data_IF_632120509154
#
_entry.id   IF_632120509154
#
_cell.length_a   1.000
_cell.length_b   1.000
_cell.length_c   1.000
_cell.angle_alpha   90.00
_cell.angle_beta   90.00
_cell.angle_gamma   90.00
#
_symmetry.space_group_name_H-M   'P 1'
#
loop_
_entity.id
_entity.type
_entity.pdbx_description
1 polymer ?
#
# COMPACT_ATOMS: atom_id res chain seq x y z
N UNK A 1 -7.46 11.53 11.35
CA UNK A 1 -8.22 11.76 10.02
C UNK A 1 -8.90 10.97 9.24
N UNK A 2 -9.48 10.77 8.50
CA UNK A 2 -9.98 10.16 7.64
C UNK A 2 -8.87 9.71 6.31
N UNK A 3 -8.56 9.04 5.51
CA UNK A 3 -7.97 8.42 4.88
C UNK A 3 -8.31 7.32 3.80
N UNK A 4 -8.96 8.17 2.32
CA UNK A 4 -9.38 6.94 1.38
C UNK A 4 -8.19 6.64 0.15
N UNK A 5 -8.52 5.11 -0.06
CA UNK A 5 -8.51 4.58 -1.33
C UNK A 5 -9.34 3.82 -1.98
N UNK A 6 -8.91 4.16 -3.48
CA UNK A 6 -10.39 3.88 -4.02
C UNK A 6 -9.29 3.47 -5.43
N UNK A 7 -10.13 2.72 -6.36
CA UNK A 7 -9.96 2.33 -7.70
C UNK A 7 -11.06 3.46 -8.87
N UNK A 8 -9.50 4.46 -9.62
CA UNK A 8 -10.26 4.63 -11.25
C UNK A 8 -9.76 4.13 -12.18
N UNK A 9 -10.53 3.06 -12.91
CA UNK A 9 -10.36 2.34 -13.88
C UNK A 9 -9.23 1.26 -12.74
N UNK A 10 -8.07 1.32 -13.75
CA UNK A 10 -6.94 0.13 -13.30
C UNK A 10 -6.04 1.00 -12.42
N UNK A 11 -6.38 1.71 -12.19
CA UNK A 11 -5.48 2.62 -11.01
C UNK A 11 -5.81 2.84 -9.35
N UNK A 12 -4.94 2.26 -8.30
CA UNK A 12 -5.93 2.60 -7.48
C UNK A 12 -5.00 4.11 -6.66
N UNK A 13 -5.78 5.31 -6.37
CA UNK A 13 -5.41 6.43 -6.01
C UNK A 13 -5.86 6.23 -4.50
N UNK A 14 -4.47 7.39 -3.65
CA UNK A 14 -5.26 8.00 -2.43
C UNK A 14 -5.69 9.20 -2.55
N UNK A 15 -6.10 9.40 -1.69
CA UNK A 15 -6.93 10.81 -1.69
C UNK A 15 -7.43 11.65 -0.04
N UNK A 16 -7.89 12.88 0.04
CA UNK A 16 -8.75 13.41 0.46
C UNK A 16 -7.96 13.41 2.00
N UNK A 17 -6.91 13.43 2.11
CA UNK A 17 -5.83 13.59 3.25
C UNK A 17 -5.16 15.36 3.19
N UNK A 18 -4.83 15.26 4.38
CA UNK A 18 -3.93 17.12 4.88
C UNK A 18 -2.86 17.04 4.18
N UNK A 19 -2.36 15.75 4.10
CA UNK A 19 -1.00 15.09 3.68
C UNK A 19 -0.71 13.96 2.63
N UNK A 20 -1.63 13.82 2.14
CA UNK A 20 -1.78 13.11 0.91
C UNK A 20 -1.69 13.63 -0.31
N UNK A 21 -0.18 13.00 -1.40
CA UNK A 21 0.00 14.02 -2.19
C UNK A 21 -0.29 13.64 -3.75
N UNK A 22 -1.27 12.85 -3.04
CA UNK A 22 -2.52 12.50 -4.56
C UNK A 22 -1.62 11.47 -5.04
N UNK A 23 -1.23 10.13 -4.68
CA UNK A 23 -0.52 9.49 -5.43
C UNK A 23 -1.16 8.04 -5.97
N UNK A 24 -0.98 7.81 -6.96
CA UNK A 24 -1.23 6.04 -7.27
C UNK A 24 -0.24 5.32 -6.58
N UNK A 25 -1.55 4.62 -5.64
CA UNK A 25 -0.47 3.16 -4.79
C UNK A 25 -0.01 2.27 -5.63
N UNK A 26 -0.66 1.85 -7.12
CA UNK A 26 -0.35 0.84 -7.99
C UNK A 26 -0.95 0.78 -8.82
N UNK A 27 -1.18 0.18 -9.95
CA UNK A 27 -1.78 -0.17 -11.43
C UNK A 27 -2.21 -1.86 -11.35
N UNK A 28 -3.80 -2.00 -11.00
CA UNK A 28 -4.10 -3.04 -11.71
C UNK A 28 -3.83 -4.00 -13.24
N UNK A 29 -3.43 -4.91 -13.24
CA UNK A 29 -3.25 -5.61 -14.28
C UNK A 29 -4.36 -7.41 -14.71
N UNK A 30 -4.46 -7.66 -15.86
CA UNK A 30 -5.05 -8.90 -16.02
C UNK A 30 -4.05 -9.33 -16.63
N UNK A 31 -3.34 -10.25 -16.37
CA UNK A 31 -2.55 -11.26 -16.87
C UNK A 31 -3.26 -12.35 -18.12
N UNK A 32 -3.44 -11.63 -19.32
CA UNK A 32 -4.26 -12.47 -20.28
C UNK A 32 -3.99 -14.00 -20.59
N UNK A 33 -2.98 -14.45 -19.91
CA UNK A 33 -2.28 -16.00 -20.47
C UNK A 33 -2.98 -16.73 -18.91
N UNK A 34 -2.62 -16.22 -18.11
CA UNK A 34 -3.19 -16.98 -16.52
C UNK A 34 -4.60 -16.41 -16.05
N UNK A 35 -5.19 -15.18 -17.20
CA UNK A 35 -6.85 -14.44 -16.18
C UNK A 35 -6.14 -14.22 -14.72
N UNK A 36 -5.10 -14.06 -13.72
CA UNK A 36 -4.79 -13.65 -12.89
C UNK A 36 -4.50 -12.03 -13.03
N UNK A 37 -5.41 -11.44 -11.85
CA UNK A 37 -5.43 -9.94 -11.26
C UNK A 37 -4.64 -10.09 -10.40
N UNK A 38 -4.09 -8.52 -10.88
CA UNK A 38 -2.65 -8.19 -10.02
C UNK A 38 -2.72 -7.08 -10.20
N UNK A 39 -1.52 -5.93 -8.85
CA UNK A 39 -1.05 -5.16 -9.04
C UNK A 39 -0.03 -4.51 -9.43
N UNK A 40 0.58 -4.13 -9.66
CA UNK A 40 2.14 -3.64 -9.75
C UNK A 40 1.99 -2.11 -8.91
N UNK A 41 3.09 -2.49 -8.08
CA UNK A 41 3.45 -1.38 -7.20
C UNK A 41 4.52 -1.00 -6.91
N UNK A 42 4.92 0.41 -7.32
CA UNK A 42 6.79 0.66 -7.87
C UNK A 42 6.82 2.37 -6.74
N UNK A 43 5.93 2.62 -6.01
CA UNK A 43 6.48 3.44 -5.76
C UNK A 43 6.14 3.23 -4.26
N UNK A 44 6.94 3.60 -3.72
CA UNK A 44 7.12 2.74 -1.75
C UNK A 44 7.45 4.43 -0.88
N UNK A 45 6.90 4.43 0.30
CA UNK A 45 7.78 5.58 1.39
C UNK A 45 7.49 4.86 2.33
N UNK A 46 8.45 5.07 3.64
CA UNK A 46 9.08 5.21 4.70
C UNK A 46 8.81 6.70 5.88
N UNK A 47 8.07 6.67 7.05
CA UNK A 47 8.08 7.54 7.72
C UNK A 47 9.18 7.64 8.97
N UNK A 48 9.90 8.78 9.14
CA UNK A 48 10.89 8.58 9.87
C UNK A 48 10.61 9.08 11.48
N UNK A 49 10.04 10.30 11.52
CA UNK A 49 9.24 10.52 12.58
C UNK A 49 8.51 10.31 13.25
N UNK A 50 7.70 9.52 12.88
CA UNK A 50 6.61 8.45 13.70
C UNK A 50 5.51 7.81 12.50
N UNK A 51 4.92 6.93 13.51
CA UNK A 51 4.34 5.64 12.58
C UNK A 51 3.13 6.15 12.04
N UNK A 52 2.55 5.01 11.23
CA UNK A 52 1.20 5.31 10.83
C UNK A 52 0.40 4.43 10.81
N UNK A 53 -0.40 4.27 10.66
CA UNK A 53 -1.89 3.50 11.50
C UNK A 53 -3.17 3.60 10.32
N UNK A 54 -3.70 2.35 9.63
CA UNK A 54 -4.59 2.39 9.35
C UNK A 54 -5.93 1.32 9.29
N UNK A 55 -6.91 2.12 10.16
CA UNK A 55 -8.09 0.87 10.33
C UNK A 55 -9.11 1.23 9.36
N UNK A 56 -9.74 -0.16 8.64
CA UNK A 56 -10.80 0.14 7.58
C UNK A 56 -11.85 0.64 9.00
N UNK A 57 -12.90 1.54 8.20
CA UNK A 57 -14.04 2.31 8.53
C UNK A 57 -15.10 1.50 8.90
N UNK A 58 -15.61 0.58 7.72
CA UNK A 58 -16.57 -0.75 7.77
C UNK A 58 -15.89 -2.25 7.11
N UNK A 59 -14.82 -2.15 7.44
CA UNK A 59 -14.31 -4.01 7.27
C UNK A 59 -14.01 -4.25 5.81
N UNK A 60 -13.77 -3.31 5.16
CA UNK A 60 -13.39 -3.59 3.75
C UNK A 60 -11.94 -4.66 3.73
N UNK A 61 -11.86 -5.33 3.05
CA UNK A 61 -10.40 -6.49 2.55
C UNK A 61 -9.45 -5.55 1.93
N UNK A 62 -8.53 -5.50 2.58
CA UNK A 62 -7.33 -4.24 2.25
C UNK A 62 -5.76 -5.44 1.91
N UNK A 63 -4.82 -5.06 1.17
CA UNK A 63 -3.33 -5.77 0.89
C UNK A 63 -2.69 -4.29 1.53
N UNK A 64 -1.94 -4.80 2.69
CA UNK A 64 -0.91 -4.12 3.14
C UNK A 64 0.52 -4.68 2.61
N UNK A 65 1.21 -3.80 2.24
CA UNK A 65 2.45 -4.09 1.53
C UNK A 65 3.61 -3.25 2.54
N UNK A 66 4.49 -4.14 3.50
CA UNK A 66 5.68 -3.67 4.27
C UNK A 66 6.56 -4.50 3.72
N UNK A 67 7.72 -3.47 4.13
CA UNK A 67 9.32 -4.43 4.29
C UNK A 67 9.97 -3.26 5.58
N UNK A 68 10.89 -4.10 6.04
CA UNK A 68 11.51 -3.97 7.58
C UNK A 68 12.26 -2.49 7.27
N UNK A 69 12.42 -2.07 8.40
CA UNK A 69 13.10 -0.61 7.81
C UNK A 69 14.55 -0.67 7.83
N UNK A 70 15.06 0.59 6.91
CA UNK A 70 16.41 0.60 6.44
C UNK A 70 16.72 1.23 5.13
N UNK A 71 18.26 1.99 4.98
CA UNK A 71 18.48 2.63 4.02
C UNK A 71 18.24 2.22 2.24
N UNK A 72 18.35 0.65 2.09
CA UNK A 72 18.48 0.22 0.99
C UNK A 72 17.52 -0.88 0.89
N UNK A 73 16.02 -0.47 0.91
CA UNK A 73 15.18 -1.74 0.50
C UNK A 73 14.95 -1.66 -0.63
N UNK A 74 14.81 -3.42 -0.91
CA UNK A 74 15.07 -4.18 -2.01
C UNK A 74 13.59 -4.70 -2.70
N UNK A 75 13.13 -4.86 -3.32
CA UNK A 75 11.79 -5.83 -4.00
C UNK A 75 11.95 -7.20 -3.04
N UNK A 76 12.54 -7.60 -3.03
CA UNK A 76 12.62 -9.14 -1.82
C UNK A 76 12.51 -9.14 -0.59
N UNK A 77 12.23 -7.29 -0.15
CA UNK A 77 12.24 -7.49 1.26
C UNK A 77 10.54 -7.47 1.60
N UNK A 78 9.74 -7.33 0.66
CA UNK A 78 8.49 -6.86 0.86
C UNK A 78 7.72 -8.29 0.97
N UNK A 79 6.68 -8.12 1.97
CA UNK A 79 5.93 -9.11 2.31
C UNK A 79 4.23 -8.15 1.96
N UNK A 80 3.28 -8.69 1.82
CA UNK A 80 2.39 -8.46 1.51
C UNK A 80 1.48 -9.16 2.56
N UNK A 81 0.82 -8.39 3.84
CA UNK A 81 -0.47 -9.03 4.57
C UNK A 81 -2.13 -8.71 4.17
N UNK A 82 -2.62 -9.65 3.73
CA UNK A 82 -3.96 -9.68 3.63
C UNK A 82 -4.99 -9.84 4.46
N UNK A 83 -5.21 -8.69 4.79
CA UNK A 83 -6.59 -8.40 5.70
C UNK A 83 -7.62 -8.61 5.26
N UNK A 84 -8.70 -8.97 5.29
CA UNK A 84 -10.65 -9.42 5.34
C UNK A 84 -11.15 -8.40 5.76
N UNK A 85 -10.67 -7.46 6.36
CA UNK A 85 -11.46 -5.64 6.71
C UNK A 85 -11.54 -6.19 8.29
N UNK A 86 -11.43 -7.56 9.24
CA UNK A 86 -11.60 -7.23 10.72
C UNK A 86 -10.52 -6.65 11.58
N UNK A 87 -9.10 -6.40 11.02
CA UNK A 87 -8.37 -5.51 11.47
C UNK A 87 -8.01 -4.37 10.47
N UNK A 88 -7.18 -3.72 11.26
CA UNK A 88 -6.11 -2.50 11.03
C UNK A 88 -4.81 -2.82 11.28
N UNK A 89 -3.79 -2.09 10.73
CA UNK A 89 -2.49 -2.14 11.35
C UNK A 89 -1.60 -0.60 11.77
N UNK A 90 -0.88 -0.74 12.46
CA UNK A 90 -0.29 0.00 13.26
C UNK A 90 1.42 -0.09 12.23
N UNK A 91 1.69 0.69 11.41
CA UNK A 91 3.08 0.58 11.12
C UNK A 91 4.10 1.32 11.95
N UNK A 92 5.43 1.04 12.42
CA UNK A 92 6.63 1.39 13.27
C UNK A 92 7.06 2.34 12.60
N UNK A 93 7.93 3.48 12.98
CA UNK A 93 8.79 4.41 11.99
C UNK A 93 9.81 3.72 11.19
N UNK A 94 10.01 3.76 9.95
CA UNK A 94 11.19 3.64 9.26
C UNK A 94 10.44 2.39 8.13
N UNK A 95 9.53 1.84 8.55
CA UNK A 95 9.02 0.67 7.70
C UNK A 95 8.06 1.28 6.58
N UNK A 96 8.80 0.69 5.59
CA UNK A 96 8.73 0.70 3.85
C UNK A 96 7.07 0.40 3.59
N UNK A 97 6.39 1.28 2.95
CA UNK A 97 5.35 0.49 3.36
C UNK A 97 4.62 1.66 1.43
N UNK A 98 3.70 0.98 0.65
CA UNK A 98 2.98 2.46 0.35
C UNK A 98 1.27 2.49 0.72
N UNK A 99 1.08 2.91 0.66
CA UNK A 99 -0.95 3.10 0.87
C UNK A 99 -1.25 1.54 0.75
N UNK A 100 -2.39 1.44 1.78
CA UNK A 100 -3.05 0.06 1.56
C UNK A 100 -3.89 -0.19 0.22
N UNK A 101 -3.91 -1.25 -0.54
CA UNK A 101 -4.23 -1.54 -1.60
C UNK A 101 -5.60 -2.21 -1.30
N UNK A 102 -6.93 -1.96 -1.50
CA UNK A 102 -7.97 -2.45 -1.43
C UNK A 102 -8.34 -3.39 -2.65
N UNK A 103 -9.10 -4.42 -2.10
CA UNK A 103 -8.91 -5.69 -3.33
C UNK A 103 -10.31 -5.27 -4.29
N UNK A 104 -11.13 -4.27 -3.88
CA UNK A 104 -12.12 -3.67 -4.65
C UNK A 104 -12.88 -2.30 -4.42
N UNK A 105 -13.38 -1.59 -5.27
CA UNK A 105 -14.21 -0.38 -4.78
C UNK A 105 -13.24 0.96 -3.96
N UNK A 106 -13.69 1.10 -3.31
CA UNK A 106 -13.27 2.28 -2.46
C UNK A 106 -13.15 2.45 -0.95
N UNK A 107 -11.92 2.33 -0.37
CA UNK A 107 -12.11 2.05 1.48
C UNK A 107 -11.62 3.41 2.22
N UNK A 108 -12.56 3.57 2.63
CA UNK A 108 -12.49 4.69 4.43
C UNK A 108 -11.82 4.17 5.36
N UNK A 109 -10.44 4.43 6.03
CA UNK A 109 -9.67 4.26 6.85
C UNK A 109 -9.33 5.36 7.61
N UNK A 110 -9.73 4.96 9.63
CA UNK A 110 -9.35 5.95 10.40
C UNK A 110 -7.74 5.68 10.03
N UNK A 111 -7.32 7.02 9.57
CA UNK A 111 -5.71 7.02 9.79
C UNK A 111 -5.18 7.95 10.77
N UNK A 112 -4.16 7.48 11.49
CA UNK A 112 -3.09 8.06 12.27
C UNK A 112 -1.65 7.90 11.34
N UNK A 113 -1.16 9.38 11.81
CA UNK A 113 0.41 9.72 11.67
C UNK A 113 0.56 10.79 11.87
N UNK A 114 2.40 10.77 11.88
CA UNK A 114 3.24 12.11 12.62
C UNK A 114 2.36 13.41 12.14
N UNK A 115 2.29 13.93 12.73
CA UNK A 115 1.94 15.81 12.36
C UNK A 115 3.51 16.12 11.34
N UNK A 116 4.80 15.72 11.65
CA UNK A 116 5.58 15.92 11.25
C UNK A 116 6.12 14.98 9.68
N UNK A 117 5.72 15.64 8.73
CA UNK A 117 6.09 15.01 7.61
C UNK A 117 7.66 14.60 7.10
N UNK A 118 8.70 13.53 7.93
CA UNK A 118 9.78 13.33 7.93
C UNK A 118 9.52 12.20 7.26
N UNK A 119 9.51 11.97 5.37
CA UNK A 119 9.03 11.11 4.48
C UNK A 119 10.31 10.69 4.07
N UNK A 120 10.87 9.77 3.38
CA UNK A 120 11.67 9.00 2.01
C UNK A 120 10.60 8.58 1.64
N UNK A 121 11.70 8.21 -0.02
CA UNK A 121 10.53 7.67 -1.00
C UNK A 121 11.56 6.88 -1.70
N UNK A 122 10.79 5.99 -2.29
CA UNK A 122 11.62 5.15 -2.84
C UNK A 122 10.78 4.51 -4.16
N UNK A 123 11.40 4.93 -5.32
CA UNK A 123 10.41 4.29 -6.66
C UNK A 123 11.39 3.74 -7.17
N UNK A 124 11.08 2.17 -6.67
CA UNK A 124 11.50 0.64 -7.48
C UNK A 124 11.65 0.65 -8.84
N UNK A 125 10.86 1.17 -9.45
CA UNK A 125 10.78 1.50 -11.30
C UNK A 125 12.11 2.02 -11.74
N UNK A 126 12.73 3.39 -11.06
CA UNK A 126 13.54 4.27 -11.22
C UNK A 126 14.73 3.62 -10.89
N UNK A 127 14.65 3.19 -9.28
CA UNK A 127 15.95 3.02 -8.89
C UNK A 127 16.38 1.60 -9.13
N UNK A 128 15.44 0.53 -9.16
CA UNK A 128 15.95 -1.00 -9.19
C UNK A 128 15.52 -1.44 -10.64
N UNK A 129 14.82 -0.92 -11.53
CA UNK A 129 14.35 -1.33 -13.10
C UNK A 129 13.24 -2.29 -12.82
N UNK A 130 12.17 -2.35 -11.41
CA UNK A 130 11.21 -3.49 -11.07
C UNK A 130 10.16 -2.49 -10.40
N UNK A 131 9.16 -3.80 -10.10
CA UNK A 131 7.98 -3.50 -9.48
C UNK A 131 7.71 -4.51 -8.82
N UNK A 132 6.88 -4.18 -7.41
CA UNK A 132 6.17 -5.59 -6.93
C UNK A 132 4.59 -5.87 -7.64
N UNK A 133 4.77 -7.30 -7.61
CA UNK A 133 3.62 -7.83 -8.71
C UNK A 133 2.22 -8.42 -7.12
N UNK A 134 1.78 -8.28 -6.98
CA UNK A 134 1.27 -8.24 -5.86
C UNK A 134 -0.56 -9.02 -6.42
N UNK A 135 -0.35 -10.10 -6.21
CA UNK A 135 -2.06 -10.53 -6.38
C UNK A 135 -3.44 -10.14 -5.87
N UNK A 136 -4.19 -9.82 -6.48
CA UNK A 136 -5.44 -9.13 -6.29
C UNK A 136 -6.70 -10.31 -5.37
N UNK A 137 -5.79 -11.51 -4.92
CA UNK A 137 -6.39 -12.48 -3.81
C UNK A 137 -5.66 -12.92 -3.35
N UNK A 138 -5.97 -13.48 -2.09
CA UNK A 138 -4.91 -13.84 -0.98
C UNK A 138 -4.40 -15.48 -1.38
N UNK A 139 -3.62 -15.67 -1.54
CA UNK A 139 -2.79 -16.82 -1.77
C UNK A 139 -3.31 -18.29 -1.14
N UNK A 140 -3.61 -19.08 -1.74
CA UNK A 140 -3.94 -20.61 -1.23
C UNK A 140 -2.90 -21.23 -0.38
N UNK A 141 -3.64 -21.37 1.20
CA UNK A 141 -2.63 -21.99 2.60
C UNK A 141 -2.22 -23.43 1.71
N UNK A 142 -0.89 -23.64 1.32
CA UNK A 142 -0.73 -24.69 0.87
C UNK A 142 -1.25 -26.09 2.45
#
# INVERSE_FOLDING_TARGET
DEFKVYWRGSTVLSGDHKSARGGAAGKAVVDPETNSNYVLVHWLSAHLDAGEAFIPKNGEPSIFLLAPPGDNVKAEDFVALYSDGCYGISIHPGVWHTAPLPLSGEVVYKNKQGSIYATVDCLLLKEQDTCLKIPLRKPEED
#
